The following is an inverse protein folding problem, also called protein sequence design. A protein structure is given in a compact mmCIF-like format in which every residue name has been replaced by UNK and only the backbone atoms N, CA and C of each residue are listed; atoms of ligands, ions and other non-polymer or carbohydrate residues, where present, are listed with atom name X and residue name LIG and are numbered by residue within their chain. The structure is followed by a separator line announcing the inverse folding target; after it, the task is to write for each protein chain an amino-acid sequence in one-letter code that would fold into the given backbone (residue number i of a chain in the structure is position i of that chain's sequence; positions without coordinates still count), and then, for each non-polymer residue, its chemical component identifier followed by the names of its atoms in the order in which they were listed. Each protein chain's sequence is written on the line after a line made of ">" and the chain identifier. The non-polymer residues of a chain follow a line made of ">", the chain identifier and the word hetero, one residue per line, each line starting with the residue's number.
data_IF_304005129773
#
_entry.id   IF_304005129773
#
_cell.length_a   1.000
_cell.length_b   1.000
_cell.length_c   1.000
_cell.angle_alpha   90.00
_cell.angle_beta   90.00
_cell.angle_gamma   90.00
#
_symmetry.space_group_name_H-M   'P 1'
#
loop_
_entity.id
_entity.type
_entity.pdbx_description
1 polymer ?
#
# COMPACT_ATOMS: atom_id res chain seq x y z
N UNK A 1 -6.41 12.16 -22.65
CA UNK A 1 -6.84 11.64 -21.50
C UNK A 1 -6.08 9.82 -21.49
N UNK A 2 -6.20 9.06 -22.24
CA UNK A 2 -5.67 7.67 -21.85
C UNK A 2 -4.25 7.62 -21.89
N UNK A 3 -3.42 8.57 -22.38
CA UNK A 3 -2.09 8.46 -22.71
C UNK A 3 -0.99 8.72 -21.38
N UNK A 4 -1.89 10.16 -20.64
CA UNK A 4 -1.66 10.28 -19.24
C UNK A 4 -1.79 9.69 -18.15
N UNK A 5 -2.82 8.61 -18.04
CA UNK A 5 -3.63 8.22 -17.40
C UNK A 5 -2.63 6.97 -17.74
N UNK A 6 -1.96 6.42 -18.40
CA UNK A 6 -1.57 5.51 -19.11
C UNK A 6 0.31 5.51 -18.40
N UNK A 7 0.52 7.01 -18.53
CA UNK A 7 2.37 7.39 -17.70
C UNK A 7 1.96 7.62 -16.44
N UNK A 8 0.86 8.31 -16.13
CA UNK A 8 0.47 8.13 -14.73
C UNK A 8 0.67 6.57 -13.47
N UNK A 9 0.28 5.77 -14.15
CA UNK A 9 -0.05 4.64 -13.85
C UNK A 9 1.07 3.37 -12.95
N UNK A 10 1.91 3.91 -13.24
CA UNK A 10 3.64 3.35 -13.27
C UNK A 10 4.10 4.18 -11.88
N UNK A 11 4.20 5.30 -12.04
CA UNK A 11 4.49 6.22 -10.72
C UNK A 11 3.24 5.73 -9.48
N UNK A 12 1.55 5.51 -9.89
CA UNK A 12 1.01 5.79 -9.01
C UNK A 12 0.85 4.08 -8.29
N UNK A 13 1.23 3.14 -8.74
CA UNK A 13 1.45 1.51 -8.93
C UNK A 13 2.64 1.82 -7.61
N UNK A 14 3.71 2.17 -7.88
CA UNK A 14 4.81 2.37 -7.13
C UNK A 14 4.52 3.35 -5.85
N UNK A 15 3.95 4.20 -5.25
CA UNK A 15 3.19 4.77 -4.31
C UNK A 15 2.61 3.42 -3.75
N UNK A 16 1.41 2.84 -4.23
CA UNK A 16 0.78 1.86 -3.61
C UNK A 16 1.27 1.08 -3.37
N UNK A 17 2.29 0.08 -3.89
CA UNK A 17 3.30 -0.87 -3.39
C UNK A 17 4.47 -0.33 -2.38
N UNK A 18 4.82 0.60 -2.39
CA UNK A 18 5.25 1.45 -1.19
C UNK A 18 4.78 1.72 -0.37
N UNK A 19 3.68 2.39 0.29
CA UNK A 19 2.60 2.42 1.03
C UNK A 19 2.56 0.81 1.71
N UNK A 20 2.03 0.13 1.18
CA UNK A 20 1.75 -1.11 1.20
C UNK A 20 3.12 -2.06 2.42
N UNK A 21 4.13 -1.98 2.12
CA UNK A 21 5.68 -2.26 2.27
C UNK A 21 5.36 -1.67 3.55
N UNK A 22 5.30 -0.43 3.67
CA UNK A 22 5.37 0.38 4.97
C UNK A 22 4.48 -0.26 6.04
N UNK A 23 3.40 -0.72 5.95
CA UNK A 23 2.27 -0.96 6.27
C UNK A 23 2.70 -2.24 7.06
N UNK A 24 3.29 -3.37 6.08
CA UNK A 24 4.23 -4.46 6.22
C UNK A 24 4.87 -4.29 7.67
N UNK A 25 5.92 -3.29 7.73
CA UNK A 25 7.14 -3.20 8.38
C UNK A 25 6.70 -3.01 9.53
N UNK A 26 5.03 -1.88 9.75
CA UNK A 26 4.80 -1.06 10.57
C UNK A 26 4.20 -2.45 11.62
N UNK A 27 3.54 -3.20 10.61
CA UNK A 27 2.99 -4.29 11.63
C UNK A 27 3.76 -5.34 12.17
N UNK A 28 5.09 -5.40 11.38
CA UNK A 28 6.09 -6.24 11.71
C UNK A 28 6.62 -5.48 13.49
N UNK A 29 6.85 -4.49 13.31
CA UNK A 29 7.51 -3.80 14.95
C UNK A 29 6.39 -3.85 15.73
N UNK A 30 5.02 -3.45 15.16
CA UNK A 30 4.14 -3.92 16.46
C UNK A 30 3.78 -5.17 16.77
N UNK A 31 3.94 -6.02 15.82
CA UNK A 31 4.09 -7.60 16.49
C UNK A 31 5.46 -8.13 17.53
N UNK A 32 6.85 -7.29 16.96
CA UNK A 32 7.85 -7.71 17.99
C UNK A 32 7.81 -6.63 19.30
N UNK A 33 6.86 -5.54 19.23
CA UNK A 33 7.11 -4.62 20.78
C UNK A 33 6.34 -5.30 21.49
N UNK A 34 5.26 -6.75 21.34
CA UNK A 34 4.09 -7.02 21.96
C UNK A 34 2.85 -6.60 21.44
N UNK A 35 2.33 -5.68 20.65
CA UNK A 35 1.07 -4.90 20.38
C UNK A 35 0.76 -4.06 21.65
N UNK A 36 1.85 -3.13 22.16
CA UNK A 36 1.61 -2.30 23.80
C UNK A 36 0.47 -1.49 23.21
N UNK A 37 0.45 -1.11 22.14
CA UNK A 37 -0.77 -0.03 21.37
C UNK A 37 -2.17 -0.83 21.41
N UNK A 38 -2.03 -1.94 21.60
CA UNK A 38 -3.50 -2.36 21.77
C UNK A 38 -3.98 -3.29 19.79
N UNK A 39 -5.23 -2.96 20.02
CA UNK A 39 -5.90 -3.43 18.82
C UNK A 39 -5.86 -2.14 18.00
N UNK A 40 -5.66 -0.82 18.48
CA UNK A 40 -5.60 0.53 17.35
C UNK A 40 -4.28 0.33 16.58
N UNK A 41 -2.89 0.14 16.96
CA UNK A 41 -2.01 -0.45 15.94
C UNK A 41 -2.16 -1.43 15.18
N UNK A 42 -3.12 -2.39 15.40
CA UNK A 42 -3.46 -3.50 14.34
C UNK A 42 -4.38 -2.55 13.25
N UNK A 43 -5.19 -2.17 13.69
CA UNK A 43 -6.18 -1.81 12.61
C UNK A 43 -5.21 -0.65 12.06
N UNK A 44 -4.72 0.42 12.20
CA UNK A 44 -3.62 1.34 11.66
C UNK A 44 -2.84 0.50 10.39
N UNK A 45 -1.83 -0.41 10.85
CA UNK A 45 -1.12 -1.61 9.80
C UNK A 45 -1.73 -2.01 8.55
N UNK A 46 -3.14 -2.50 9.37
CA UNK A 46 -4.42 -2.94 8.10
C UNK A 46 -4.83 -1.94 7.33
N UNK A 47 -4.73 -0.71 7.98
CA UNK A 47 -5.39 0.41 7.35
C UNK A 47 -3.94 0.96 5.90
N UNK A 48 -3.02 1.25 6.51
CA UNK A 48 -1.70 0.68 5.42
C UNK A 48 -1.37 -0.06 4.43
N UNK A 49 -1.86 -1.62 4.86
CA UNK A 49 -1.59 -2.14 3.75
C UNK A 49 -2.59 -2.40 2.66
N UNK A 50 -4.09 -2.13 3.33
CA UNK A 50 -5.05 -1.97 2.37
C UNK A 50 -5.09 -1.22 1.54
N UNK A 51 -4.86 0.55 1.83
CA UNK A 51 -4.97 1.36 1.68
C UNK A 51 -3.66 1.15 -0.10
N UNK A 52 -2.74 0.94 0.09
CA UNK A 52 -1.31 0.38 -0.84
C UNK A 52 -2.09 -0.37 -1.43
N UNK A 53 -2.62 -1.38 -1.04
CA UNK A 53 -3.16 -2.44 -2.14
C UNK A 53 -4.41 -1.73 -2.73
N UNK A 54 -5.52 -0.70 -2.66
CA UNK A 54 -6.26 -0.60 -3.48
C UNK A 54 -5.40 0.67 -4.26
N UNK A 55 -4.45 1.30 -3.71
CA UNK A 55 -3.96 2.31 -4.93
C UNK A 55 -3.13 0.95 -5.66
N UNK A 56 -2.51 0.35 -5.82
CA UNK A 56 -1.70 -0.48 -6.92
C UNK A 56 -2.95 -1.19 -7.79
N UNK A 57 -4.18 -2.16 -6.85
CA UNK A 57 -5.16 -2.69 -7.78
C UNK A 57 -5.69 -1.20 -8.77
N UNK A 58 -5.87 0.14 -8.36
CA UNK A 58 -6.27 1.04 -9.45
C UNK A 58 -5.07 1.38 -10.47
N UNK A 59 -3.83 1.68 -10.33
CA UNK A 59 -2.92 1.21 -11.28
C UNK A 59 -3.28 0.22 -12.47
N UNK A 60 -3.50 -1.24 -11.27
CA UNK A 60 -3.11 -1.94 -12.67
C UNK A 60 -4.77 -2.15 -13.09
N UNK A 61 -5.92 -1.26 -12.63
CA UNK A 61 -7.08 -1.27 -13.98
C UNK A 61 -6.58 -0.18 -15.29
N UNK A 62 -5.72 0.44 -14.65
CA UNK A 62 -5.47 1.80 -15.50
C UNK A 62 -4.20 1.12 -16.42
N UNK A 63 -3.82 -0.04 -16.37
CA UNK A 63 -2.76 -0.40 -17.35
C UNK A 63 -1.41 -0.83 -16.98
N UNK A 64 -1.38 -0.96 -15.51
CA UNK A 64 -0.27 -0.96 -14.99
C UNK A 64 0.32 -2.58 -15.00
N UNK A 65 1.11 -3.31 -15.13
CA UNK A 65 1.29 -4.81 -15.46
C UNK A 65 2.05 -5.37 -14.32
N UNK A 66 3.23 -4.78 -14.03
CA UNK A 66 4.19 -4.65 -13.14
C UNK A 66 5.45 -4.04 -12.96
N UNK A 67 6.89 -4.05 -12.62
CA UNK A 67 7.94 -3.20 -12.22
C UNK A 67 8.92 -3.71 -13.57
#
# INVERSE_FOLDING_TARGET
>A
MEEIVRIAAKPIAYIGATITVIGVIYLGIQLKDGMRGGGGELVKAIALIVSGGIITGFAALYGFTGF
#
